data_IF_624917159247
#
_entry.id   IF_624917159247
#
_cell.length_a   1.000
_cell.length_b   1.000
_cell.length_c   1.000
_cell.angle_alpha   90.00
_cell.angle_beta   90.00
_cell.angle_gamma   90.00
#
_symmetry.space_group_name_H-M   'P 1'
#
loop_
_entity.id
_entity.type
_entity.pdbx_description
1 polymer ?
#
# COMPACT_ATOMS: atom_id res chain seq x y z
N UNK A 1 12.57 -14.50 -0.60
CA UNK A 1 12.09 -13.12 -0.80
C UNK A 1 10.59 -13.53 -0.48
N UNK A 2 9.66 -12.63 -0.10
CA UNK A 2 8.20 -13.12 -0.14
C UNK A 2 8.08 -11.45 -0.89
N UNK A 3 7.14 -11.55 -1.98
CA UNK A 3 6.77 -10.55 -3.04
C UNK A 3 5.37 -10.50 -2.88
N UNK A 4 4.42 -9.17 -2.87
CA UNK A 4 3.37 -8.91 -2.95
C UNK A 4 2.93 -7.64 -4.29
N UNK A 5 2.79 -7.49 -4.61
CA UNK A 5 2.00 -6.68 -6.13
C UNK A 5 0.72 -6.46 -5.38
N UNK A 6 0.62 -5.06 -5.39
CA UNK A 6 -0.57 -4.39 -4.96
C UNK A 6 -1.17 -3.89 -5.80
N UNK A 7 -2.56 -3.72 -6.05
CA UNK A 7 -3.21 -2.93 -6.87
C UNK A 7 -4.31 -2.08 -6.11
N UNK A 8 -4.25 -0.76 -6.11
CA UNK A 8 -5.60 0.30 -5.11
C UNK A 8 -6.18 1.18 -6.63
N UNK A 9 -7.51 0.89 -6.64
CA UNK A 9 -8.36 0.83 -7.88
C UNK A 9 -9.34 1.96 -6.68
N UNK A 10 -9.58 3.53 -7.32
CA UNK A 10 -10.68 4.58 -7.21
C UNK A 10 -11.96 4.85 -8.28
N UNK A 11 -12.56 4.82 -7.81
CA UNK A 11 -13.91 5.49 -8.76
C UNK A 11 -13.22 6.81 -9.88
N UNK A 12 -12.22 7.60 -9.36
CA UNK A 12 -11.74 8.48 -10.41
C UNK A 12 -10.05 8.68 -9.99
N UNK A 13 -9.58 9.44 -10.71
CA UNK A 13 -8.37 9.55 -9.87
C UNK A 13 -8.21 10.55 -8.75
N UNK A 14 -9.39 11.47 -8.22
CA UNK A 14 -8.89 12.27 -7.51
C UNK A 14 -9.38 11.43 -6.00
N UNK A 15 -9.79 10.68 -6.10
CA UNK A 15 -10.00 9.50 -4.58
C UNK A 15 -9.07 9.27 -4.75
N UNK A 16 -8.37 7.81 -5.63
CA UNK A 16 -6.95 7.64 -5.36
C UNK A 16 -5.73 8.61 -5.08
N UNK A 17 -6.14 10.16 -5.36
CA UNK A 17 -4.97 10.71 -5.45
C UNK A 17 -5.14 11.12 -3.16
N UNK A 18 -6.32 11.63 -3.24
CA UNK A 18 -6.79 11.70 -2.23
C UNK A 18 -6.18 10.66 -1.16
N UNK A 19 -6.09 9.53 -1.09
CA UNK A 19 -5.87 7.94 -0.58
C UNK A 19 -4.36 8.19 -0.37
N UNK A 20 -3.75 8.42 -1.57
CA UNK A 20 -2.12 8.29 -1.62
C UNK A 20 -1.53 9.40 -0.75
N UNK A 21 -2.24 10.76 -1.18
CA UNK A 21 -1.73 12.03 -0.25
C UNK A 21 -1.81 11.68 1.09
N UNK A 22 -2.79 11.01 1.60
CA UNK A 22 -3.11 11.18 3.23
C UNK A 22 -2.29 9.48 4.12
N UNK A 23 -1.66 8.81 2.73
CA UNK A 23 -0.87 7.72 3.32
C UNK A 23 0.70 8.73 3.62
N UNK A 24 0.87 9.39 2.34
CA UNK A 24 2.07 10.10 2.55
C UNK A 24 2.28 11.39 3.94
N UNK A 25 1.29 12.02 4.15
CA UNK A 25 1.02 12.56 5.46
C UNK A 25 0.89 12.19 6.88
N UNK A 26 0.73 11.06 6.78
CA UNK A 26 0.29 10.55 7.99
C UNK A 26 1.62 9.39 8.45
N UNK A 27 2.29 9.42 7.20
CA UNK A 27 3.79 8.87 6.92
C UNK A 27 3.96 7.08 6.98
N UNK A 28 2.77 6.83 7.11
CA UNK A 28 2.28 5.28 6.49
C UNK A 28 3.49 4.43 5.85
N UNK A 29 3.46 5.05 4.90
CA UNK A 29 4.77 4.64 3.55
C UNK A 29 6.16 4.60 4.46
N UNK A 30 6.68 5.57 5.25
CA UNK A 30 7.62 5.87 5.88
C UNK A 30 8.01 4.84 6.99
N UNK A 31 6.82 4.66 7.97
CA UNK A 31 6.85 3.49 9.07
C UNK A 31 7.43 2.12 8.62
N UNK A 32 6.28 1.73 7.34
CA UNK A 32 6.26 0.58 6.49
C UNK A 32 7.76 0.41 5.93
N UNK A 33 8.12 1.32 5.70
CA UNK A 33 9.77 1.13 4.95
C UNK A 33 10.81 0.63 6.07
N UNK A 34 10.87 1.18 7.47
CA UNK A 34 11.49 1.16 8.51
C UNK A 34 11.13 -0.05 9.24
N UNK A 35 9.91 -1.20 8.80
CA UNK A 35 10.05 -2.22 9.65
C UNK A 35 10.39 -3.52 9.41
N UNK A 36 10.94 -4.45 10.74
CA UNK A 36 12.31 -5.27 10.08
C UNK A 36 11.81 -6.69 9.00
N UNK A 37 12.32 -6.47 8.43
CA UNK A 37 12.36 -7.40 7.02
C UNK A 37 11.87 -6.33 5.82
N UNK A 38 11.24 -5.34 5.63
CA UNK A 38 10.71 -4.62 5.01
C UNK A 38 12.51 -4.50 3.58
N UNK A 39 12.38 -4.79 2.74
CA UNK A 39 13.27 -4.43 1.68
C UNK A 39 12.81 -3.76 0.73
N UNK A 40 11.96 -3.34 0.41
CA UNK A 40 11.12 -2.56 -0.57
C UNK A 40 9.57 -2.46 -0.22
N UNK A 41 9.37 -0.59 -0.34
CA UNK A 41 7.62 -0.57 0.09
C UNK A 41 7.79 0.65 -1.04
N UNK A 42 7.49 0.73 -2.06
CA UNK A 42 7.55 1.12 -3.14
C UNK A 42 5.67 1.53 -4.01
N UNK A 43 5.55 2.97 -3.94
CA UNK A 43 4.12 3.19 -4.73
C UNK A 43 4.80 3.52 -6.09
N UNK A 44 3.85 3.36 -6.96
CA UNK A 44 3.97 4.02 -8.84
C UNK A 44 2.55 4.13 -8.95
N UNK A 45 2.36 5.09 -10.01
CA UNK A 45 1.29 5.08 -10.77
C UNK A 45 0.87 4.58 -12.12
N UNK A 46 -0.19 3.61 -12.11
CA UNK A 46 -0.39 3.32 -14.02
C UNK A 46 0.21 4.41 -14.86
N UNK A 47 0.20 3.66 -15.78
CA UNK A 47 0.77 4.91 -16.95
C UNK A 47 -0.15 4.84 -17.69
N UNK A 48 -1.19 3.59 -17.94
CA UNK A 48 -2.51 3.46 -18.79
C UNK A 48 -3.30 3.72 -17.94
N UNK A 49 -3.79 3.82 -16.64
CA UNK A 49 -5.07 4.02 -16.29
C UNK A 49 -4.60 5.06 -15.29
N UNK A 50 -5.73 6.16 -14.97
CA UNK A 50 -5.39 7.63 -13.92
C UNK A 50 -6.19 7.19 -12.93
N UNK A 51 -6.67 5.44 -12.54
CA UNK A 51 -7.28 5.60 -11.09
C UNK A 51 -6.60 4.35 -10.83
N UNK A 52 -5.18 4.16 -10.96
CA UNK A 52 -4.87 3.15 -10.46
C UNK A 52 -3.84 3.29 -9.88
N UNK A 53 -3.18 3.06 -8.55
CA UNK A 53 -1.92 3.28 -7.81
C UNK A 53 -1.22 1.85 -7.67
N UNK A 54 -0.07 1.66 -7.82
CA UNK A 54 0.62 0.27 -7.58
C UNK A 54 1.12 0.43 -6.21
N UNK A 55 1.62 -0.85 -5.62
CA UNK A 55 2.62 -0.94 -4.03
C UNK A 55 2.87 -1.87 -4.40
N UNK A 56 4.40 -1.73 -4.90
CA UNK A 56 5.14 -3.35 -4.69
C UNK A 56 5.87 -3.36 -3.29
N UNK A 57 5.67 -4.35 -2.56
CA UNK A 57 6.13 -4.66 -1.30
C UNK A 57 7.47 -6.38 -1.41
N UNK A 58 8.17 -5.91 -1.27
CA UNK A 58 9.13 -6.93 -0.96
C UNK A 58 9.92 -7.23 0.59
N UNK A 59 9.47 -8.55 0.96
CA UNK A 59 10.11 -8.47 2.62
C UNK A 59 10.95 -9.65 2.80
N UNK A 60 11.90 -9.82 3.76
CA UNK A 60 12.73 -10.86 3.84
C UNK A 60 12.18 -12.48 3.71
N UNK A 61 10.83 -11.89 4.48
CA UNK A 61 10.16 -13.66 5.33
C UNK A 61 8.32 -13.09 4.52
N UNK A 62 7.91 -13.75 4.83
CA UNK A 62 6.11 -14.20 5.11
C UNK A 62 5.95 -13.51 5.91
N UNK A 63 6.73 -13.90 7.07
CA UNK A 63 6.09 -13.50 8.86
C UNK A 63 6.63 -12.40 8.97
N UNK A 64 7.56 -11.32 8.27
CA UNK A 64 7.59 -10.04 8.48
C UNK A 64 6.95 -9.39 8.00
N UNK A 65 5.95 -9.77 6.72
CA UNK A 65 5.21 -8.91 6.17
C UNK A 65 3.50 -9.44 6.72
N UNK A 66 3.41 -10.50 7.55
CA UNK A 66 2.44 -11.29 8.21
C UNK A 66 2.46 -10.17 9.84
N UNK A 67 3.63 -9.69 10.35
CA UNK A 67 3.75 -8.64 11.35
C UNK A 67 3.31 -7.49 11.30
N UNK A 68 4.20 -6.71 9.97
CA UNK A 68 3.26 -5.57 9.04
C UNK A 68 1.70 -5.46 8.88
N UNK A 69 1.14 -6.53 8.46
CA UNK A 69 -0.43 -6.59 8.61
C UNK A 69 -1.15 -6.36 10.16
N UNK A 70 -0.33 -6.41 11.09
CA UNK A 70 -1.04 -6.23 12.28
C UNK A 70 -0.41 -5.06 13.03
N UNK A 71 -0.17 -4.21 12.21
CA UNK A 71 0.82 -2.62 13.23
C UNK A 71 -0.76 -1.62 12.56
N UNK A 72 -0.53 -1.29 13.71
CA UNK A 72 -1.46 0.38 13.38
C UNK A 72 -1.67 0.99 12.29
N UNK A 73 -0.03 1.20 11.87
CA UNK A 73 -0.15 1.87 10.89
C UNK A 73 -1.13 1.53 9.58
N UNK A 74 -0.92 -0.18 9.36
CA UNK A 74 -1.49 -1.24 8.50
C UNK A 74 -3.06 -0.60 8.28
N UNK A 75 -3.61 -0.78 9.75
CA UNK A 75 -5.25 -0.63 10.27
C UNK A 75 -5.84 0.32 10.03
N UNK A 76 -4.57 1.60 10.27
CA UNK A 76 -4.82 2.99 9.37
C UNK A 76 -5.32 3.48 7.85
N UNK A 77 -3.96 2.32 7.47
CA UNK A 77 -4.48 2.43 5.84
C UNK A 77 -5.80 1.87 5.42
N UNK A 78 -6.17 0.91 5.93
CA UNK A 78 -7.56 0.05 5.92
C UNK A 78 -8.58 1.17 5.78
N UNK A 79 -8.60 2.05 7.20
CA UNK A 79 -9.31 3.66 7.74
C UNK A 79 -9.57 3.98 6.14
N UNK A 80 -8.33 4.17 5.66
CA UNK A 80 -8.22 5.33 4.31
C UNK A 80 -9.01 4.81 3.07
N UNK A 81 -9.01 3.24 3.12
CA UNK A 81 -9.39 2.27 1.93
C UNK A 81 -10.79 2.73 1.83
N UNK A 82 -11.31 2.73 3.28
CA UNK A 82 -12.90 3.12 3.32
C UNK A 82 -13.22 4.27 2.98
N UNK A 83 -12.35 5.24 3.46
CA UNK A 83 -12.60 6.66 3.39
C UNK A 83 -13.24 7.39 1.91
N UNK A 84 -12.00 6.29 1.11
CA UNK A 84 -11.71 6.59 -0.15
C UNK A 84 -12.32 5.78 -1.74
N UNK A 85 -13.08 5.16 -0.21
CA UNK A 85 -13.87 3.95 -1.77
C UNK A 85 -12.91 3.26 -2.31
N UNK A 86 -11.70 2.54 -1.85
CA UNK A 86 -10.56 2.28 -2.52
C UNK A 86 -10.66 0.34 -2.71
N UNK A 87 -10.74 -0.39 -3.85
CA UNK A 87 -10.52 -1.01 -4.25
C UNK A 87 -9.38 -2.04 -4.31
N UNK A 88 -9.05 -3.28 -3.38
CA UNK A 88 -7.53 -3.45 -3.38
C UNK A 88 -7.57 -4.81 -4.29
N UNK A 89 -6.74 -5.36 -5.19
CA UNK A 89 -6.19 -6.57 -5.48
C UNK A 89 -4.94 -6.76 -4.78
N UNK A 90 -4.82 -7.91 -4.60
CA UNK A 90 -3.03 -8.36 -4.46
C UNK A 90 -2.57 -9.67 -4.98
N UNK A 91 -1.34 -9.60 -5.64
CA UNK A 91 -1.01 -10.76 -6.04
C UNK A 91 0.52 -11.27 -5.66
N UNK A 92 0.33 -12.36 -5.43
CA UNK A 92 1.70 -12.71 -4.43
C UNK A 92 2.91 -13.71 -5.61
N UNK A 93 3.51 -12.95 -5.40
CA UNK A 93 4.91 -13.54 -6.44
C UNK A 93 5.63 -14.53 -6.32
#
# INVERSE_FOLDING_TARGET
MFTIYVTYKGSDRAAVEGFYREIRELGIDTVSRREDGNVRYEYSWSAERDDELFLLEIWETKEAQQIHSQQAHFKKLGELKSKYGIETEIEIL
#
